data_IF_140765169961
#
_entry.id   IF_140765169961
#
_cell.length_a   1.000
_cell.length_b   1.000
_cell.length_c   1.000
_cell.angle_alpha   90.00
_cell.angle_beta   90.00
_cell.angle_gamma   90.00
#
_symmetry.space_group_name_H-M   'P 1'
#
loop_
_entity.id
_entity.type
_entity.pdbx_description
1 polymer ?
#
# COMPACT_ATOMS: atom_id res chain seq x y z
N UNK A 1 52.05 -5.19 18.61
CA UNK A 1 52.07 -3.74 18.62
C UNK A 1 50.71 -3.51 17.37
N UNK A 2 49.66 -2.41 17.79
CA UNK A 2 48.65 -1.75 16.81
C UNK A 2 47.74 -2.47 16.29
N UNK A 3 46.46 -2.40 16.97
CA UNK A 3 44.98 -2.99 16.50
C UNK A 3 44.70 -1.64 16.05
N UNK A 4 43.86 -1.64 15.36
CA UNK A 4 43.47 -0.27 14.04
C UNK A 4 42.52 -0.35 14.94
N UNK A 5 41.79 0.76 15.36
CA UNK A 5 40.48 1.09 16.41
C UNK A 5 39.68 1.64 15.54
N UNK A 6 38.13 0.77 14.49
CA UNK A 6 37.61 1.36 13.64
C UNK A 6 36.63 2.05 14.64
N UNK A 7 36.75 3.25 14.10
CA UNK A 7 35.80 4.40 14.45
C UNK A 7 34.27 4.61 13.99
N UNK A 8 33.46 4.23 14.64
CA UNK A 8 31.78 4.24 14.06
C UNK A 8 31.15 5.33 14.34
N UNK A 9 31.05 5.66 12.74
CA UNK A 9 30.79 6.93 12.44
C UNK A 9 29.11 7.00 12.98
N UNK A 10 28.52 7.31 13.89
CA UNK A 10 27.37 7.55 14.51
C UNK A 10 26.71 8.30 13.52
N UNK A 11 25.59 8.00 12.78
CA UNK A 11 24.11 8.58 11.97
C UNK A 11 23.27 9.24 12.85
N UNK A 12 23.36 10.65 13.23
CA UNK A 12 22.04 11.40 13.42
C UNK A 12 21.30 10.91 13.21
N UNK A 13 20.42 10.78 14.40
CA UNK A 13 18.77 10.25 14.04
C UNK A 13 18.40 11.92 13.62
N UNK A 14 17.11 10.97 12.95
CA UNK A 14 15.95 12.19 12.28
C UNK A 14 15.57 13.20 12.83
N UNK A 15 16.06 14.56 12.98
CA UNK A 15 15.35 15.58 14.15
C UNK A 15 14.26 16.09 13.04
N UNK A 16 13.28 16.02 13.82
CA UNK A 16 12.41 17.03 13.29
C UNK A 16 12.19 18.24 13.03
N UNK A 17 13.22 18.87 11.97
CA UNK A 17 13.24 20.17 12.11
C UNK A 17 11.74 20.99 11.82
N UNK A 18 11.12 21.23 12.77
CA UNK A 18 9.71 22.37 12.36
C UNK A 18 10.71 23.86 12.10
N UNK A 19 10.38 24.85 11.75
CA UNK A 19 10.41 26.52 11.99
C UNK A 19 11.78 26.71 11.35
N UNK A 20 11.43 27.22 10.13
CA UNK A 20 12.19 27.51 8.94
C UNK A 20 12.10 27.07 7.70
N UNK A 21 10.35 26.63 7.56
CA UNK A 21 10.53 26.26 5.72
C UNK A 21 10.03 27.18 4.89
N UNK A 22 9.13 28.42 5.42
CA UNK A 22 8.69 28.99 4.64
C UNK A 22 9.80 30.18 3.81
N UNK A 23 10.40 30.72 4.25
CA UNK A 23 11.53 31.18 4.18
C UNK A 23 12.51 31.00 3.24
N UNK A 24 12.86 29.12 3.12
CA UNK A 24 13.42 28.71 2.25
C UNK A 24 12.75 28.35 1.21
N UNK A 25 11.31 28.11 0.92
CA UNK A 25 10.18 27.80 0.06
C UNK A 25 10.27 29.17 -0.86
N UNK A 26 10.27 30.31 -0.40
CA UNK A 26 9.84 31.45 -0.68
C UNK A 26 11.22 32.02 -2.01
N UNK A 27 12.59 31.54 -1.06
CA UNK A 27 13.63 32.22 -1.78
C UNK A 27 13.90 30.79 -3.36
N UNK A 28 13.88 30.10 -3.24
CA UNK A 28 13.55 28.60 -4.40
C UNK A 28 12.79 29.29 -5.33
N UNK A 29 10.92 29.49 -5.09
CA UNK A 29 10.52 30.06 -6.24
C UNK A 29 10.65 31.03 -7.00
N UNK A 30 11.61 31.89 -6.38
CA UNK A 30 12.51 33.39 -5.90
C UNK A 30 12.82 32.89 -7.83
N UNK A 31 13.96 32.05 -7.92
CA UNK A 31 15.08 31.25 -8.27
C UNK A 31 14.35 30.60 -9.79
N UNK A 32 13.18 30.25 -9.28
CA UNK A 32 12.88 29.35 -10.44
C UNK A 32 12.98 30.44 -11.93
N UNK A 33 13.07 29.82 -13.46
CA UNK A 33 12.51 30.11 -14.23
C UNK A 33 11.19 30.65 -14.32
N UNK A 34 10.75 31.31 -15.37
CA UNK A 34 8.78 31.97 -15.31
C UNK A 34 8.00 30.31 -15.65
N UNK A 35 9.12 29.33 -16.92
CA UNK A 35 8.01 28.42 -17.43
C UNK A 35 7.81 27.40 -15.87
N UNK A 36 9.18 26.91 -14.98
CA UNK A 36 9.26 26.16 -13.89
C UNK A 36 8.41 26.67 -12.92
N UNK A 37 8.17 28.06 -12.40
CA UNK A 37 7.48 28.57 -11.75
C UNK A 37 5.77 28.29 -11.84
N UNK A 38 5.55 28.25 -13.24
CA UNK A 38 3.98 27.82 -13.60
C UNK A 38 4.11 26.90 -13.58
N UNK A 39 4.42 25.42 -13.58
CA UNK A 39 4.15 23.91 -13.50
C UNK A 39 4.08 24.23 -12.19
N UNK A 40 4.76 24.66 -10.97
CA UNK A 40 4.81 24.63 -9.14
C UNK A 40 3.51 24.99 -8.68
N UNK A 41 3.02 26.35 -9.12
CA UNK A 41 1.56 26.99 -8.67
C UNK A 41 0.41 25.84 -9.06
N UNK A 42 0.41 25.09 -10.42
CA UNK A 42 -0.05 23.99 -10.82
C UNK A 42 -0.37 23.00 -9.60
N UNK A 43 1.08 22.59 -9.43
CA UNK A 43 0.97 21.25 -8.84
C UNK A 43 0.70 21.85 -6.75
N UNK A 44 1.08 22.95 -6.69
CA UNK A 44 0.89 23.21 -5.34
C UNK A 44 -1.04 23.52 -5.06
N UNK A 45 -1.22 23.84 -5.91
CA UNK A 45 -3.13 23.61 -5.87
C UNK A 45 -3.69 22.31 -6.16
N UNK A 46 -3.00 21.86 -6.63
CA UNK A 46 -3.38 20.07 -6.39
C UNK A 46 -3.03 19.61 -4.74
N UNK A 47 -2.37 19.85 -4.47
CA UNK A 47 -1.71 18.87 -3.15
C UNK A 47 -2.79 19.69 -2.06
N UNK A 48 -3.23 20.53 -2.15
CA UNK A 48 -4.43 21.10 -1.43
C UNK A 48 -5.83 20.12 -1.36
N UNK A 49 -5.96 19.41 -1.85
CA UNK A 49 -7.41 18.72 -1.98
C UNK A 49 -7.00 17.11 -1.87
N UNK A 50 -7.96 16.19 -0.88
CA UNK A 50 -8.32 15.27 -0.13
C UNK A 50 -7.57 13.52 -0.64
N UNK A 51 -7.58 12.44 0.19
CA UNK A 51 -6.80 10.73 0.12
C UNK A 51 -7.31 10.30 -1.51
N UNK A 52 -8.67 10.62 -2.09
CA UNK A 52 -8.69 9.78 -3.34
C UNK A 52 -8.32 10.64 -4.53
N UNK A 53 -7.88 12.50 -4.26
CA UNK A 53 -7.19 13.13 -5.03
C UNK A 53 -5.58 12.79 -5.00
N UNK A 54 -5.24 12.34 -3.78
CA UNK A 54 -3.79 12.09 -3.48
C UNK A 54 -3.24 10.91 -4.90
N UNK A 55 -3.63 10.53 -4.70
CA UNK A 55 -2.92 8.99 -5.80
C UNK A 55 -2.69 9.63 -7.48
N UNK A 56 -4.07 11.30 -7.96
CA UNK A 56 -4.15 11.39 -8.68
C UNK A 56 -3.32 12.64 -8.99
N UNK A 57 -2.93 13.04 -8.23
CA UNK A 57 -2.21 14.46 -7.58
C UNK A 57 -0.92 14.03 -7.84
N UNK A 58 -0.65 12.38 -6.96
CA UNK A 58 1.11 12.03 -6.98
C UNK A 58 0.89 12.06 -9.17
N UNK A 59 0.29 11.19 -9.69
CA UNK A 59 0.55 10.34 -11.05
C UNK A 59 0.70 12.08 -11.69
N UNK A 60 0.11 12.98 -11.60
CA UNK A 60 -0.12 14.50 -12.20
C UNK A 60 1.26 14.84 -11.59
N UNK A 61 2.32 15.07 -10.25
CA UNK A 61 3.34 15.37 -10.33
C UNK A 61 4.46 14.23 -10.70
N UNK A 62 4.04 13.32 -10.89
CA UNK A 62 4.87 12.57 -11.59
C UNK A 62 4.82 12.93 -13.00
N UNK A 63 4.04 12.96 -13.88
CA UNK A 63 3.90 13.68 -15.26
C UNK A 63 4.33 14.75 -15.36
N UNK A 64 4.41 15.93 -14.29
CA UNK A 64 5.43 17.28 -14.88
C UNK A 64 6.62 16.82 -14.37
N UNK A 65 6.97 15.95 -13.11
CA UNK A 65 8.92 15.60 -13.13
C UNK A 65 8.94 14.75 -14.62
N UNK A 66 8.53 14.09 -14.91
CA UNK A 66 8.83 13.42 -16.19
C UNK A 66 9.33 14.73 -17.58
N UNK A 67 8.31 15.43 -17.76
CA UNK A 67 8.60 16.51 -18.25
C UNK A 67 9.74 17.57 -18.53
N UNK A 68 9.87 17.13 -17.18
CA UNK A 68 10.71 18.56 -16.62
C UNK A 68 12.23 18.02 -16.82
N UNK A 69 12.42 16.66 -16.54
CA UNK A 69 13.25 16.00 -16.73
C UNK A 69 13.87 15.47 -18.53
N UNK A 70 12.99 15.27 -19.15
CA UNK A 70 12.82 15.09 -20.48
C UNK A 70 13.17 16.20 -20.92
N UNK A 71 12.88 17.33 -20.63
CA UNK A 71 13.20 18.86 -21.51
C UNK A 71 14.24 19.48 -20.58
N UNK A 72 15.33 18.87 -20.19
CA UNK A 72 16.55 19.93 -19.30
C UNK A 72 16.81 21.18 -19.83
N UNK A 73 17.48 21.31 -21.07
CA UNK A 73 17.66 22.26 -21.70
C UNK A 73 16.94 23.58 -21.57
N UNK A 74 15.13 23.75 -21.32
CA UNK A 74 14.28 24.04 -21.41
C UNK A 74 13.93 24.50 -19.71
N UNK A 75 14.27 23.85 -19.01
CA UNK A 75 13.80 24.21 -17.39
C UNK A 75 15.22 24.20 -17.10
N UNK A 76 16.47 23.57 -17.10
CA UNK A 76 17.66 24.08 -16.49
C UNK A 76 18.36 22.65 -16.12
N UNK A 77 19.77 22.64 -15.85
CA UNK A 77 20.47 21.14 -15.11
C UNK A 77 19.55 20.96 -14.07
N UNK A 78 19.31 21.85 -12.93
CA UNK A 78 18.89 21.86 -12.15
C UNK A 78 17.37 21.67 -11.68
N UNK A 79 16.75 22.22 -12.66
CA UNK A 79 14.95 21.59 -12.48
C UNK A 79 14.34 20.96 -11.11
N UNK A 80 14.84 20.06 -11.25
CA UNK A 80 14.23 18.53 -10.41
C UNK A 80 14.49 19.09 -8.74
N UNK A 81 15.70 19.01 -8.42
CA UNK A 81 16.08 20.02 -7.66
C UNK A 81 15.35 20.86 -7.19
N UNK A 82 15.22 22.02 -7.75
CA UNK A 82 14.31 23.35 -7.53
C UNK A 82 13.12 22.73 -7.20
N UNK A 83 12.10 21.25 -7.97
CA UNK A 83 10.98 21.48 -7.46
C UNK A 83 10.79 20.30 -6.14
N UNK A 84 11.90 19.43 -5.95
CA UNK A 84 12.22 18.85 -4.40
C UNK A 84 11.96 19.85 -3.38
N UNK A 85 12.93 20.90 -3.49
CA UNK A 85 12.95 22.41 -2.21
C UNK A 85 11.26 22.89 -2.42
N UNK A 86 10.84 23.13 -3.58
CA UNK A 86 9.81 24.15 -3.75
C UNK A 86 8.37 23.37 -3.11
N UNK A 87 8.62 21.57 -3.57
CA UNK A 87 7.24 20.71 -2.97
C UNK A 87 7.62 20.07 -1.43
N UNK A 88 8.52 20.11 -0.99
CA UNK A 88 8.90 19.75 0.53
C UNK A 88 9.01 17.88 0.35
N UNK A 89 9.62 17.67 -1.13
CA UNK A 89 9.51 16.26 -1.38
C UNK A 89 11.50 15.75 -1.45
N UNK A 90 11.72 14.63 -1.42
CA UNK A 90 12.93 13.88 -1.68
C UNK A 90 12.95 13.70 -3.22
N UNK A 91 14.46 13.44 -3.45
CA UNK A 91 14.28 12.97 -5.43
C UNK A 91 13.73 11.73 -5.37
N UNK A 92 13.92 10.45 -4.33
CA UNK A 92 13.49 9.45 -4.58
C UNK A 92 11.92 9.24 -4.98
N UNK A 93 11.07 9.84 -3.84
CA UNK A 93 9.46 10.35 -4.11
C UNK A 93 9.50 10.53 -5.23
N UNK A 94 9.77 12.18 -5.81
CA UNK A 94 9.81 12.06 -7.01
C UNK A 94 9.67 11.47 -8.43
N UNK A 95 11.10 10.27 -8.39
CA UNK A 95 11.03 9.49 -9.07
C UNK A 95 10.48 8.30 -8.61
N UNK A 96 9.84 7.77 -8.12
CA UNK A 96 8.28 7.35 -7.83
C UNK A 96 7.54 7.38 -8.53
N UNK A 97 7.41 8.99 -8.55
CA UNK A 97 5.92 9.37 -9.11
C UNK A 97 6.40 9.42 -10.28
N UNK A 98 7.04 10.07 -10.75
CA UNK A 98 7.71 9.85 -12.13
C UNK A 98 7.72 8.56 -12.47
N UNK A 99 8.28 7.63 -11.96
CA UNK A 99 8.06 5.78 -12.78
C UNK A 99 6.64 5.30 -13.01
N UNK A 100 5.56 6.00 -12.20
CA UNK A 100 4.53 5.73 -12.26
C UNK A 100 3.93 5.81 -12.99
N UNK A 101 3.98 7.27 -13.16
CA UNK A 101 3.61 8.20 -14.47
C UNK A 101 4.10 8.09 -16.19
N UNK A 102 5.29 7.36 -16.04
CA UNK A 102 5.40 7.20 -17.35
C UNK A 102 5.47 5.51 -17.83
N UNK A 103 4.57 4.66 -16.62
CA UNK A 103 4.45 3.10 -16.63
C UNK A 103 3.06 3.29 -17.79
N UNK A 104 2.09 4.09 -17.24
CA UNK A 104 0.82 4.00 -17.54
C UNK A 104 0.23 5.48 -18.34
N UNK A 105 -0.29 5.57 -19.16
CA UNK A 105 -0.72 6.89 -19.24
C UNK A 105 -2.51 7.18 -18.30
N UNK A 106 -2.74 8.16 -18.76
CA UNK A 106 -3.54 9.07 -17.77
C UNK A 106 -5.27 8.34 -18.13
N UNK A 107 -5.40 8.08 -19.08
CA UNK A 107 -6.82 7.18 -19.31
C UNK A 107 -6.49 5.85 -18.77
N UNK A 108 -4.68 4.72 -18.70
CA UNK A 108 -4.97 3.62 -18.23
C UNK A 108 -4.83 3.57 -16.22
N UNK A 109 -3.68 4.74 -15.76
CA UNK A 109 -4.31 5.13 -14.84
C UNK A 109 -5.59 5.17 -13.76
N UNK A 110 -6.52 6.17 -14.69
CA UNK A 110 -7.90 6.48 -14.20
C UNK A 110 -8.65 5.02 -14.37
N UNK A 111 -8.32 3.94 -14.90
CA UNK A 111 -8.86 3.20 -15.29
C UNK A 111 -8.55 2.17 -14.09
N UNK A 112 -7.38 1.56 -13.31
CA UNK A 112 -7.00 0.93 -12.61
C UNK A 112 -7.31 1.48 -11.17
N UNK A 113 -7.52 2.75 -11.06
CA UNK A 113 -8.09 3.58 -9.47
C UNK A 113 -9.72 2.98 -10.01
N UNK A 114 -10.28 2.68 -10.87
CA UNK A 114 -11.71 2.33 -10.75
C UNK A 114 -12.01 0.72 -9.98
N UNK A 115 -11.00 0.11 -10.24
CA UNK A 115 -10.28 -1.67 -10.67
C UNK A 115 -10.70 -1.84 -8.83
N UNK A 116 -11.27 -2.55 -8.47
CA UNK A 116 -11.92 -3.27 -7.39
C UNK A 116 -11.28 -4.51 -6.75
N UNK A 117 -11.01 -5.38 -5.72
CA UNK A 117 -10.75 -6.47 -5.48
C UNK A 117 -12.18 -7.28 -4.92
N UNK A 118 -12.70 -8.29 -4.92
CA UNK A 118 -13.46 -8.67 -4.42
C UNK A 118 -14.08 -8.25 -2.76
N UNK A 119 -13.29 -7.72 -2.11
CA UNK A 119 -13.47 -7.20 -1.27
C UNK A 119 -14.01 -5.44 -1.00
N UNK A 120 -13.99 -5.00 -2.69
CA UNK A 120 -14.48 -3.95 -2.84
C UNK A 120 -13.69 -2.56 -2.54
N UNK A 121 -12.33 -3.41 -2.28
CA UNK A 121 -10.66 -2.30 -2.52
C UNK A 121 -9.87 -1.99 -3.44
N UNK A 122 -9.77 -1.01 -4.10
CA UNK A 122 -9.14 -0.38 -5.07
C UNK A 122 -7.58 -1.19 -4.57
N UNK A 123 -6.67 -0.62 -6.07
CA UNK A 123 -5.74 -0.51 -5.70
C UNK A 123 -4.72 0.65 -5.24
N UNK A 124 -3.82 0.45 -3.91
CA UNK A 124 -3.49 1.65 -3.92
C UNK A 124 -2.05 2.56 -4.44
N UNK A 125 -1.72 3.65 -4.26
CA UNK A 125 -0.52 4.06 -4.72
C UNK A 125 0.56 3.16 -4.73
N UNK A 126 0.62 2.30 -3.28
CA UNK A 126 1.96 1.63 -3.09
C UNK A 126 2.35 0.29 -3.77
N UNK A 127 0.57 -0.27 -4.10
CA UNK A 127 0.84 -1.27 -5.04
C UNK A 127 0.65 -0.72 -6.33
N UNK A 128 0.73 0.36 -6.93
CA UNK A 128 1.59 0.77 -8.13
C UNK A 128 2.88 1.19 -8.47
N UNK A 129 3.14 1.19 -7.45
CA UNK A 129 4.56 2.10 -6.76
C UNK A 129 5.62 0.43 -7.37
N UNK A 130 5.08 -0.27 -6.32
CA UNK A 130 5.87 -2.01 -6.75
C UNK A 130 5.42 -2.53 -8.01
N UNK A 131 4.35 -2.42 -8.32
CA UNK A 131 3.95 -3.03 -10.04
C UNK A 131 4.94 -2.56 -10.91
N UNK A 132 5.25 -1.05 -10.73
CA UNK A 132 5.84 -0.13 -12.15
C UNK A 132 7.40 -0.71 -11.93
N UNK A 133 7.94 -1.03 -10.99
CA UNK A 133 9.25 -1.50 -10.90
C UNK A 133 9.43 -3.15 -11.63
N UNK A 134 8.48 -3.10 -12.36
CA UNK A 134 8.41 -4.64 -12.76
C UNK A 134 8.72 -3.98 -14.74
N UNK A 135 10.01 -4.32 -15.52
CA UNK A 135 9.85 -3.81 -17.07
C UNK A 135 9.23 -4.05 -17.94
N UNK A 136 8.44 -5.82 -17.56
CA UNK A 136 7.23 -6.40 -18.66
C UNK A 136 6.31 -5.94 -18.61
N UNK A 137 5.80 -5.44 -19.55
CA UNK A 137 4.45 -4.88 -19.25
C UNK A 137 3.31 -5.64 -19.01
N UNK A 138 3.18 -6.78 -19.74
CA UNK A 138 2.61 -8.67 -19.58
C UNK A 138 2.53 -8.81 -18.05
N UNK A 139 3.62 -8.85 -17.54
CA UNK A 139 4.07 -9.20 -16.06
C UNK A 139 3.63 -8.26 -15.28
N UNK A 140 3.27 -6.87 -15.48
CA UNK A 140 2.69 -6.17 -14.74
C UNK A 140 1.38 -6.42 -14.69
N UNK A 141 0.53 -6.32 -15.71
CA UNK A 141 -1.04 -6.56 -16.02
C UNK A 141 -1.41 -7.80 -15.12
N UNK A 142 -0.52 -8.83 -15.52
CA UNK A 142 -0.59 -10.09 -14.83
C UNK A 142 -0.60 -10.13 -12.89
N UNK A 143 0.30 -9.03 -12.90
CA UNK A 143 0.50 -8.94 -10.84
C UNK A 143 -0.79 -8.06 -10.61
N UNK A 144 -1.38 -6.73 -11.63
CA UNK A 144 -1.94 -6.32 -10.79
C UNK A 144 -3.29 -6.79 -10.89
N UNK A 145 -3.75 -7.91 -12.03
CA UNK A 145 -4.88 -8.62 -12.02
C UNK A 145 -4.93 -9.70 -10.69
N UNK A 146 -3.72 -10.83 -10.44
CA UNK A 146 -3.69 -11.46 -8.97
C UNK A 146 -3.77 -10.49 -7.93
N UNK A 147 -3.48 -9.36 -8.20
CA UNK A 147 -3.59 -8.20 -6.95
C UNK A 147 -5.08 -8.21 -6.28
N UNK A 148 -5.78 -7.76 -7.64
CA UNK A 148 -7.30 -7.52 -7.42
C UNK A 148 -7.82 -8.96 -6.93
N UNK A 149 -7.73 -9.97 -7.93
CA UNK A 149 -8.33 -11.22 -8.06
C UNK A 149 -8.47 -11.70 -6.52
N UNK A 150 -7.15 -12.16 -5.98
CA UNK A 150 -6.30 -12.29 -4.31
C UNK A 150 -6.10 -11.47 -3.06
N UNK A 151 -6.80 -10.09 -3.65
CA UNK A 151 -6.80 -9.26 -2.23
C UNK A 151 -5.55 -9.14 -2.23
N UNK A 152 -4.56 -9.04 -2.95
CA UNK A 152 -3.14 -8.83 -2.20
C UNK A 152 -2.94 -7.68 -1.23
N UNK A 153 -1.89 -7.53 -0.03
CA UNK A 153 -1.19 -6.70 0.18
C UNK A 153 -0.03 -6.03 -0.51
N UNK A 154 0.84 -4.86 0.03
CA UNK A 154 1.19 -4.62 -0.84
C UNK A 154 2.87 -5.36 -0.63
N UNK A 155 3.02 -6.45 0.68
CA UNK A 155 4.09 -6.67 0.78
C UNK A 155 4.34 -8.29 0.12
N UNK A 156 2.92 -9.02 0.15
CA UNK A 156 3.03 -10.00 -0.59
C UNK A 156 2.87 -10.03 -1.99
N UNK A 157 2.68 -8.98 -2.80
CA UNK A 157 3.33 -8.03 -4.07
C UNK A 157 4.05 -8.40 -4.29
N UNK A 158 4.74 -7.17 -3.78
CA UNK A 158 6.73 -7.16 -3.32
C UNK A 158 7.01 -8.17 -3.33
N UNK A 159 6.72 -9.57 -2.51
CA UNK A 159 7.43 -10.45 -2.61
C UNK A 159 7.06 -11.25 -4.25
N UNK A 160 6.05 -11.63 -4.31
CA UNK A 160 5.60 -11.54 -6.24
C UNK A 160 6.42 -11.27 -7.18
N UNK A 161 6.83 -10.18 -7.05
CA UNK A 161 7.52 -9.13 -7.69
C UNK A 161 8.85 -9.55 -8.06
N UNK A 162 9.35 -9.64 -6.77
CA UNK A 162 11.01 -10.57 -6.41
C UNK A 162 11.05 -11.68 -6.42
N UNK A 163 10.14 -12.60 -7.49
CA UNK A 163 9.83 -14.09 -7.47
C UNK A 163 10.40 -15.05 -6.46
N UNK A 164 9.78 -14.27 -5.33
CA UNK A 164 9.86 -15.18 -3.98
C UNK A 164 7.94 -15.87 -4.22
N UNK A 165 8.20 -17.09 -3.72
CA UNK A 165 6.57 -17.26 -3.48
C UNK A 165 6.97 -16.97 -2.34
N UNK A 166 5.29 -16.22 -1.39
CA UNK A 166 5.28 -15.95 -0.11
C UNK A 166 5.58 -17.49 0.54
N UNK A 167 6.73 -17.91 1.02
CA UNK A 167 6.35 -18.84 2.42
C UNK A 167 5.16 -18.28 2.93
N UNK A 168 4.44 -19.05 2.74
CA UNK A 168 3.59 -18.39 3.93
C UNK A 168 4.36 -17.68 4.95
N UNK A 169 3.90 -16.35 4.80
CA UNK A 169 4.73 -15.89 6.20
C UNK A 169 3.61 -16.52 7.72
N UNK A 170 4.38 -17.46 7.72
CA UNK A 170 4.66 -17.67 9.36
C UNK A 170 5.90 -16.39 9.50
N UNK A 171 4.61 -15.31 9.66
CA UNK A 171 5.01 -14.13 10.91
C UNK A 171 5.29 -15.04 11.87
N UNK A 172 6.32 -15.41 11.75
CA UNK A 172 6.80 -16.19 13.25
C UNK A 172 6.29 -15.81 14.20
N UNK A 173 5.62 -16.58 15.12
CA UNK A 173 5.11 -16.31 15.95
C UNK A 173 5.57 -15.26 16.70
N UNK A 174 7.17 -15.19 16.93
CA UNK A 174 8.11 -14.25 17.29
C UNK A 174 7.36 -12.65 17.13
N UNK A 175 7.66 -12.56 15.82
CA UNK A 175 7.03 -10.66 15.50
C UNK A 175 5.77 -10.20 15.37
N UNK A 176 4.42 -11.76 15.92
CA UNK A 176 3.19 -11.37 16.87
C UNK A 176 3.55 -11.36 18.30
N UNK A 177 3.96 -12.20 18.62
CA UNK A 177 4.06 -11.82 20.39
C UNK A 177 5.06 -10.65 20.62
N UNK A 178 6.03 -9.77 19.68
CA UNK A 178 6.33 -8.55 19.93
C UNK A 178 5.64 -7.42 19.95
N UNK A 179 4.10 -7.62 19.38
CA UNK A 179 3.20 -6.22 19.07
C UNK A 179 2.70 -6.09 20.20
N UNK A 180 2.35 -4.94 20.58
CA UNK A 180 1.56 -4.40 21.90
C UNK A 180 0.18 -4.92 21.65
N UNK A 181 -0.61 -5.46 22.64
CA UNK A 181 -1.64 -6.61 22.57
C UNK A 181 -2.68 -6.01 21.74
N UNK A 182 -3.13 -4.66 22.26
CA UNK A 182 -3.86 -3.86 21.52
C UNK A 182 -3.93 -3.84 20.25
N UNK A 183 -2.61 -3.67 19.33
CA UNK A 183 -2.37 -3.82 17.91
C UNK A 183 -2.69 -5.20 17.45
N UNK A 184 -2.33 -5.96 17.61
CA UNK A 184 -2.90 -7.45 17.36
C UNK A 184 -4.31 -8.16 17.56
N UNK A 185 -4.96 -7.62 18.85
CA UNK A 185 -6.59 -7.62 18.63
C UNK A 185 -6.87 -6.76 17.62
N UNK A 186 -6.91 -5.50 17.30
CA UNK A 186 -7.08 -5.17 16.29
C UNK A 186 -6.48 -5.46 15.18
N UNK A 187 -5.47 -6.18 14.85
CA UNK A 187 -5.59 -7.03 13.37
C UNK A 187 -6.42 -7.80 13.46
N UNK A 188 -6.52 -8.62 14.65
CA UNK A 188 -7.36 -10.40 14.68
C UNK A 188 -8.78 -9.70 14.39
N UNK A 189 -8.74 -8.29 15.01
CA UNK A 189 -10.52 -7.88 14.49
C UNK A 189 -10.87 -7.36 12.77
N UNK A 190 -9.92 -6.57 12.49
CA UNK A 190 -9.84 -6.65 11.35
C UNK A 190 -10.12 -7.77 9.97
N UNK A 191 -9.20 -8.83 10.51
CA UNK A 191 -9.27 -10.07 9.20
C UNK A 191 -10.63 -10.97 9.72
N UNK A 192 -11.08 -10.97 10.97
CA UNK A 192 -12.37 -11.81 11.32
C UNK A 192 -13.40 -10.73 10.52
N UNK A 193 -13.80 -9.36 10.30
CA UNK A 193 -14.13 -8.44 9.69
C UNK A 193 -14.16 -8.71 7.84
N UNK A 194 -12.93 -9.28 7.69
CA UNK A 194 -12.89 -9.13 6.16
C UNK A 194 -13.46 -10.86 6.06
N UNK A 195 -13.22 -11.70 6.95
CA UNK A 195 -13.97 -13.30 6.27
C UNK A 195 -15.64 -12.79 6.60
N UNK A 196 -16.34 -12.10 7.15
CA UNK A 196 -17.73 -12.19 7.50
C UNK A 196 -17.97 -11.45 6.33
N UNK A 197 -17.42 -10.34 5.81
CA UNK A 197 -17.77 -9.71 4.90
C UNK A 197 -17.44 -10.58 3.55
N UNK A 198 -16.81 -11.74 2.99
CA UNK A 198 -16.61 -12.83 2.25
C UNK A 198 -17.76 -13.83 2.42
N UNK A 199 -18.08 -14.21 3.52
CA UNK A 199 -18.77 -15.40 3.73
C UNK A 199 -20.48 -14.52 3.21
N UNK A 200 -20.70 -13.16 3.32
CA UNK A 200 -21.97 -12.61 3.13
C UNK A 200 -22.03 -12.10 1.55
N UNK A 201 -20.98 -12.30 0.80
CA UNK A 201 -20.80 -12.09 -0.83
C UNK A 201 -20.76 -13.56 -1.11
N UNK A 202 -20.46 -14.48 -0.41
CA UNK A 202 -20.57 -15.76 -1.08
C UNK A 202 -21.95 -16.75 -0.68
N UNK A 203 -23.06 -16.09 0.13
CA UNK A 203 -23.80 -16.58 0.80
C UNK A 203 -25.24 -15.63 -0.44
N UNK A 204 -24.50 -14.43 -1.30
CA UNK A 204 -25.63 -14.19 -2.07
C UNK A 204 -25.61 -14.95 -3.43
N UNK A 205 -23.99 -14.99 -3.92
CA UNK A 205 -23.29 -14.74 -4.78
C UNK A 205 -23.39 -16.43 -5.66
N UNK A 206 -22.85 -17.51 -4.55
CA UNK A 206 -22.27 -18.42 -5.10
C UNK A 206 -23.62 -19.30 -4.01
N UNK A 207 -24.66 -19.68 -3.23
CA UNK A 207 -25.21 -20.43 -3.52
C UNK A 207 -26.97 -20.00 -3.67
N UNK A 208 -27.28 -19.26 -4.73
CA UNK A 208 -27.99 -18.75 -5.55
C UNK A 208 -28.03 -19.66 -6.74
N UNK A 209 -26.62 -19.57 -7.11
CA UNK A 209 -26.13 -20.51 -8.07
C UNK A 209 -26.13 -22.16 -8.27
N UNK A 210 -25.36 -22.89 -6.77
CA UNK A 210 -25.75 -23.99 -6.36
C UNK A 210 -26.74 -24.48 -6.74
N UNK A 211 -27.80 -24.16 -6.19
CA UNK A 211 -29.20 -24.29 -6.59
C UNK A 211 -29.48 -24.82 -7.80
N UNK A 212 -28.77 -24.68 -8.88
CA UNK A 212 -29.40 -25.01 -10.43
C UNK A 212 -28.18 -25.63 -10.95
N UNK A 213 -27.35 -26.17 -10.53
CA UNK A 213 -26.14 -26.92 -11.37
C UNK A 213 -25.86 -28.09 -10.17
N UNK A 214 -25.92 -29.14 -10.90
CA UNK A 214 -25.96 -30.92 -10.27
C UNK A 214 -24.55 -31.25 -10.70
N UNK A 215 -23.66 -31.43 -10.70
CA UNK A 215 -21.82 -31.99 -11.39
C UNK A 215 -22.01 -32.82 -9.85
N UNK A 216 -21.31 -34.21 -10.30
CA UNK A 216 -20.59 -34.61 -9.83
C UNK A 216 -19.08 -33.52 -9.10
N UNK A 217 -18.75 -33.33 -9.86
CA UNK A 217 -17.04 -32.37 -9.22
C UNK A 217 -17.34 -31.71 -8.38
N UNK A 218 -18.80 -30.91 -8.10
CA UNK A 218 -19.29 -30.16 -7.79
C UNK A 218 -19.39 -30.64 -6.26
N UNK A 219 -20.01 -31.91 -6.45
CA UNK A 219 -19.89 -32.12 -4.77
C UNK A 219 -18.87 -32.96 -4.20
N UNK A 220 -17.82 -32.74 -4.41
CA UNK A 220 -16.79 -33.33 -3.76
C UNK A 220 -16.16 -31.60 -3.83
N UNK A 221 -16.32 -30.88 -4.21
CA UNK A 221 -15.50 -29.61 -4.04
C UNK A 221 -16.50 -28.99 -2.84
N UNK A 222 -17.67 -29.40 -2.86
CA UNK A 222 -18.57 -28.94 -1.70
C UNK A 222 -18.01 -29.33 -0.14
N UNK A 223 -18.09 -30.69 -0.22
CA UNK A 223 -17.70 -31.61 0.45
C UNK A 223 -16.54 -31.16 1.00
N UNK A 224 -15.59 -31.01 0.64
CA UNK A 224 -14.23 -30.30 0.85
C UNK A 224 -14.25 -29.03 1.35
N UNK A 225 -14.96 -28.23 0.63
CA UNK A 225 -15.44 -26.40 1.14
C UNK A 225 -15.89 -27.07 3.34
N UNK A 226 -16.97 -27.39 2.88
CA UNK A 226 -17.56 -27.99 4.27
C UNK A 226 -16.85 -28.43 5.15
N UNK A 227 -15.90 -28.91 5.22
CA UNK A 227 -14.91 -29.85 6.22
C UNK A 227 -14.19 -28.61 6.54
N UNK A 228 -13.66 -27.63 5.49
CA UNK A 228 -12.89 -26.59 5.81
C UNK A 228 -13.43 -25.11 6.95
N UNK A 229 -14.25 -25.15 6.81
CA UNK A 229 -15.64 -24.50 7.13
C UNK A 229 -15.81 -25.08 8.78
N UNK A 230 -16.10 -26.27 8.86
CA UNK A 230 -16.14 -26.91 9.90
C UNK A 230 -14.75 -26.91 11.27
N UNK A 231 -13.51 -26.74 10.50
CA UNK A 231 -12.21 -26.80 10.88
C UNK A 231 -12.53 -25.17 11.52
N UNK A 232 -12.76 -24.10 10.17
CA UNK A 232 -12.58 -22.71 10.78
C UNK A 232 -13.36 -22.38 12.10
N UNK A 233 -14.56 -22.71 12.13
CA UNK A 233 -15.99 -22.80 12.86
C UNK A 233 -14.98 -22.81 14.35
N UNK A 234 -14.44 -24.19 14.53
CA UNK A 234 -14.00 -24.89 15.70
C UNK A 234 -12.80 -24.08 16.15
N UNK A 235 -11.65 -23.61 15.11
CA UNK A 235 -10.83 -22.51 15.48
C UNK A 235 -11.29 -21.15 15.89
N UNK A 236 -12.50 -20.88 15.53
CA UNK A 236 -13.46 -19.59 15.93
C UNK A 236 -13.81 -19.55 17.22
N UNK A 237 -13.95 -20.75 17.89
CA UNK A 237 -15.26 -21.48 18.96
C UNK A 237 -13.67 -21.57 20.27
N UNK A 238 -12.92 -21.72 19.70
CA UNK A 238 -11.52 -21.71 20.69
C UNK A 238 -10.60 -20.46 20.90
N UNK A 239 -10.59 -19.38 20.23
CA UNK A 239 -10.53 -17.92 20.05
C UNK A 239 -11.57 -17.26 20.87
N UNK A 240 -12.88 -17.48 20.23
CA UNK A 240 -14.06 -16.59 21.19
C UNK A 240 -13.88 -17.08 22.62
N UNK A 241 -14.06 -18.13 23.10
CA UNK A 241 -13.87 -18.88 24.60
C UNK A 241 -12.54 -17.89 25.50
N UNK A 242 -11.36 -17.99 24.72
CA UNK A 242 -10.30 -17.15 25.47
C UNK A 242 -10.42 -15.69 25.24
N UNK A 243 -11.41 -15.07 24.57
CA UNK A 243 -11.76 -13.87 24.56
C UNK A 243 -12.47 -13.78 25.66
N UNK A 244 -13.18 -14.10 26.46
CA UNK A 244 -14.38 -14.58 26.77
C UNK A 244 -13.74 -14.60 28.32
N UNK A 245 -12.54 -15.37 28.76
CA UNK A 245 -12.16 -15.64 29.90
C UNK A 245 -11.05 -14.32 30.26
N UNK A 246 -10.67 -13.62 28.64
CA UNK A 246 -10.15 -12.22 29.00
C UNK A 246 -10.78 -11.60 29.38
N UNK A 247 -11.93 -11.09 29.11
CA UNK A 247 -12.74 -9.81 29.77
C UNK A 247 -13.11 -10.43 30.66
N UNK A 248 -13.66 -11.62 31.40
CA UNK A 248 -13.68 -11.64 32.65
C UNK A 248 -12.88 -11.28 33.38
N UNK A 249 -11.33 -11.77 33.17
CA UNK A 249 -9.99 -11.16 34.31
C UNK A 249 -10.22 -10.06 34.32
N UNK A 250 -10.40 -9.45 33.24
CA UNK A 250 -10.45 -7.88 33.65
C UNK A 250 -11.33 -6.98 33.85
N UNK A 251 -12.20 -7.67 33.80
CA UNK A 251 -13.68 -6.66 34.70
C UNK A 251 -13.14 -7.13 36.68
N UNK A 252 -12.65 -8.51 36.67
CA UNK A 252 -12.91 -9.11 38.09
C UNK A 252 -11.17 -8.36 38.43
N UNK A 253 -10.30 -7.27 37.79
CA UNK A 253 -9.37 -6.51 38.14
C UNK A 253 -10.01 -4.81 38.25
N UNK A 254 -10.61 -4.49 37.89
CA UNK A 254 -11.62 -3.37 38.10
C UNK A 254 -11.59 -2.84 39.76
N UNK A 255 -11.14 -2.07 40.31
CA UNK A 255 -11.63 -1.28 41.18
C UNK A 255 -13.26 -1.09 41.31
N UNK A 256 -13.49 -1.47 42.60
CA UNK A 256 -15.08 -0.78 42.49
C UNK A 256 -15.10 0.49 43.04
#
# INVERSE_FOLDING_TARGET
MSNATGKKVSRPAAGTHKVGTEGAVERVVKEMTPTLRSEYEKLKKKLAGSEKQDAQVRYEIGRVVAKVRGASPRYGSNAVGQLERALGLDENTLRRYELIASTWTPAQFAALLKRTNLYGRSLSWSHLDVVAAVADARKREGLLDEALREGLSVRELASRVRGRTPALVEDTNESALNRPLFSAVRVMTARAETVVQSVSIWEKSIFERLQQENSPELSESLQNAKDVYTQLRSAVDVILGRIDEGLAAADATRPR
#
